data_IF_487120697493
#
_entry.id   IF_487120697493
#
_cell.length_a   1.000
_cell.length_b   1.000
_cell.length_c   1.000
_cell.angle_alpha   90.00
_cell.angle_beta   90.00
_cell.angle_gamma   90.00
#
_symmetry.space_group_name_H-M   'P 1'
#
loop_
_entity.id
_entity.type
_entity.pdbx_description
1 polymer ?
#
# COMPACT_ATOMS: atom_id res chain seq x y z
N UNK A 1 11.36 -29.08 28.23
CA UNK A 1 12.03 -29.34 26.85
C UNK A 1 11.14 -28.58 25.81
N UNK A 2 11.08 -27.80 24.68
CA UNK A 2 10.57 -27.20 23.93
C UNK A 2 9.73 -27.94 22.83
N UNK A 3 8.32 -28.22 22.86
CA UNK A 3 7.51 -28.34 21.81
C UNK A 3 8.09 -28.38 20.66
N UNK A 4 8.15 -29.38 19.99
CA UNK A 4 8.44 -29.99 18.27
C UNK A 4 7.73 -28.37 17.49
N UNK A 5 5.92 -28.58 18.17
CA UNK A 5 5.65 -27.12 17.18
C UNK A 5 6.13 -25.92 18.10
N UNK A 6 6.36 -25.55 18.94
CA UNK A 6 7.17 -24.19 19.16
C UNK A 6 8.29 -23.95 18.12
N UNK A 7 9.31 -25.18 18.02
CA UNK A 7 10.42 -24.85 16.75
C UNK A 7 10.04 -25.07 15.44
N UNK A 8 8.99 -25.54 14.82
CA UNK A 8 8.62 -25.80 13.79
C UNK A 8 7.78 -24.09 13.00
N UNK A 9 7.09 -23.88 14.34
CA UNK A 9 6.13 -22.38 14.32
C UNK A 9 7.32 -21.03 14.37
N UNK A 10 8.89 -21.42 15.26
CA UNK A 10 10.00 -20.18 15.32
C UNK A 10 10.26 -20.41 14.32
N UNK A 11 10.80 -21.51 13.57
CA UNK A 11 11.04 -21.74 12.00
C UNK A 11 10.92 -21.19 11.09
N UNK A 12 9.47 -21.69 10.86
CA UNK A 12 8.50 -20.99 9.43
C UNK A 12 8.64 -19.39 9.83
N UNK A 13 8.86 -19.08 10.84
CA UNK A 13 8.47 -17.48 11.40
C UNK A 13 9.70 -16.87 10.49
N UNK A 14 11.15 -17.40 11.16
CA UNK A 14 12.05 -16.69 10.74
C UNK A 14 12.21 -17.00 9.33
N UNK A 15 12.03 -17.94 8.33
CA UNK A 15 12.00 -17.90 6.79
C UNK A 15 11.52 -16.56 6.67
N UNK A 16 10.29 -16.78 6.98
CA UNK A 16 9.22 -16.21 6.20
C UNK A 16 9.28 -13.94 6.78
N UNK A 17 9.96 -14.08 7.64
CA UNK A 17 10.55 -12.79 8.35
C UNK A 17 11.89 -12.20 7.27
N UNK A 18 12.98 -13.64 6.98
CA UNK A 18 14.11 -13.17 6.21
C UNK A 18 13.74 -13.05 5.07
N UNK A 19 12.47 -13.73 4.37
CA UNK A 19 11.84 -12.92 3.12
C UNK A 19 11.83 -11.98 2.81
N UNK A 20 10.57 -11.73 4.01
CA UNK A 20 10.11 -9.99 3.88
C UNK A 20 11.32 -9.18 4.14
N UNK A 21 12.27 -8.97 4.62
CA UNK A 21 13.67 -8.75 4.83
C UNK A 21 14.89 -8.54 3.56
N UNK A 22 14.83 -9.34 2.99
CA UNK A 22 15.01 -9.56 1.61
C UNK A 22 14.47 -8.70 0.56
N UNK A 23 13.28 -9.26 0.67
CA UNK A 23 12.13 -8.52 -0.59
C UNK A 23 12.39 -6.48 -0.42
N UNK A 24 12.32 -6.19 0.89
CA UNK A 24 12.82 -4.61 1.44
C UNK A 24 14.46 -4.76 1.24
N UNK A 25 15.15 -5.34 1.33
CA UNK A 25 16.55 -4.71 1.09
C UNK A 25 16.32 -4.80 -0.30
N UNK A 26 15.86 -5.96 -1.32
CA UNK A 26 15.92 -5.45 -2.63
C UNK A 26 15.34 -4.28 -3.36
N UNK A 27 14.10 -4.32 -3.15
CA UNK A 27 13.42 -2.99 -3.28
C UNK A 27 14.32 -1.61 -2.78
N UNK A 28 14.91 -1.29 -1.59
CA UNK A 28 15.81 -0.30 -1.07
C UNK A 28 16.80 0.08 -2.14
N UNK A 29 17.77 -1.19 -2.80
CA UNK A 29 18.71 -1.64 -3.51
C UNK A 29 18.55 -0.86 -5.32
N UNK A 30 17.26 -1.49 -5.66
CA UNK A 30 16.69 -1.37 -6.87
C UNK A 30 16.04 0.17 -6.72
N UNK A 31 15.71 1.05 -5.78
CA UNK A 31 15.47 2.46 -5.80
C UNK A 31 16.66 2.75 -5.47
N UNK A 32 17.45 2.88 -4.95
CA UNK A 32 19.00 3.48 -5.11
C UNK A 32 19.88 3.47 -6.37
N UNK A 33 19.72 2.23 -7.44
CA UNK A 33 20.12 2.39 -8.38
C UNK A 33 19.25 3.10 -9.28
N UNK A 34 18.39 2.95 -9.93
CA UNK A 34 17.63 3.68 -10.24
C UNK A 34 17.68 5.04 -9.73
N UNK A 35 18.31 5.58 -9.03
CA UNK A 35 18.08 7.05 -8.46
C UNK A 35 19.33 7.49 -9.11
N UNK A 36 20.67 6.86 -9.06
CA UNK A 36 21.74 7.10 -9.83
C UNK A 36 22.57 6.53 -11.29
N UNK A 37 21.08 5.82 -11.78
CA UNK A 37 21.65 5.91 -13.49
C UNK A 37 21.22 6.99 -13.75
N UNK A 38 21.85 7.67 -15.14
CA UNK A 38 22.06 8.82 -16.02
C UNK A 38 20.97 8.55 -16.87
N UNK A 39 20.19 8.70 -16.32
CA UNK A 39 18.37 9.30 -17.05
C UNK A 39 17.70 10.11 -17.21
N UNK A 40 16.95 10.57 -17.83
CA UNK A 40 15.74 11.65 -17.62
C UNK A 40 15.10 11.18 -16.34
N UNK A 41 14.80 12.24 -15.64
CA UNK A 41 13.59 11.81 -14.49
C UNK A 41 12.52 11.65 -14.55
N UNK A 42 11.91 11.79 -15.55
CA UNK A 42 10.65 11.66 -15.91
C UNK A 42 10.95 10.03 -15.98
N UNK A 43 11.46 9.35 -16.83
CA UNK A 43 11.74 7.61 -16.95
C UNK A 43 12.20 7.50 -15.41
N UNK A 44 12.96 7.81 -14.81
CA UNK A 44 13.10 7.39 -13.43
C UNK A 44 11.70 7.39 -12.48
N UNK A 45 10.93 8.21 -12.87
CA UNK A 45 9.73 8.52 -11.53
C UNK A 45 8.91 7.02 -12.70
N UNK A 46 8.85 7.19 -13.82
CA UNK A 46 7.92 6.02 -14.41
C UNK A 46 8.25 4.51 -13.66
N UNK A 47 9.66 4.47 -13.91
CA UNK A 47 10.23 3.14 -13.63
C UNK A 47 9.58 3.21 -12.09
N UNK A 48 9.73 3.85 -10.82
CA UNK A 48 9.54 3.59 -9.62
C UNK A 48 8.08 4.05 -9.01
N UNK A 49 7.35 4.22 -10.45
CA UNK A 49 6.08 4.44 -10.03
C UNK A 49 5.37 2.69 -10.57
N UNK A 50 6.14 2.13 -11.78
CA UNK A 50 5.53 0.82 -11.99
C UNK A 50 5.82 -0.05 -11.09
N UNK A 51 6.63 0.02 -10.10
CA UNK A 51 7.03 -0.90 -8.93
C UNK A 51 5.44 -0.61 -7.67
N UNK A 52 4.54 0.24 -8.07
CA UNK A 52 3.91 0.59 -7.24
C UNK A 52 2.71 -0.57 -7.37
N UNK A 53 1.96 -0.87 -6.18
CA UNK A 53 1.98 -1.22 -4.82
C UNK A 53 3.15 -2.09 -4.50
N UNK A 54 3.84 -1.20 -3.79
CA UNK A 54 5.16 -2.25 -3.53
C UNK A 54 4.19 -3.31 -2.26
N UNK A 55 5.04 -4.19 -1.66
CA UNK A 55 4.60 -5.10 -0.43
C UNK A 55 4.33 -4.57 0.43
N UNK A 56 4.23 -3.50 0.94
CA UNK A 56 4.04 -3.04 2.10
C UNK A 56 2.57 -2.02 1.77
N UNK A 57 2.19 -1.69 0.46
CA UNK A 57 1.08 -0.80 0.27
C UNK A 57 1.34 0.79 0.54
N UNK A 58 2.65 0.91 0.70
CA UNK A 58 2.42 2.28 1.49
C UNK A 58 3.21 3.44 0.37
N UNK A 59 1.86 4.65 -0.01
CA UNK A 59 2.26 5.34 -0.96
C UNK A 59 3.18 5.68 -0.59
N UNK A 60 4.57 6.10 -1.96
CA UNK A 60 5.88 6.37 -2.09
C UNK A 60 5.78 8.12 -2.33
N UNK A 61 6.11 8.30 -1.94
CA UNK A 61 6.29 9.93 -2.24
C UNK A 61 6.57 10.55 -3.94
N UNK A 62 6.07 10.38 -4.85
CA UNK A 62 6.21 10.81 -6.30
C UNK A 62 6.68 12.16 -5.99
N UNK A 63 7.62 12.32 -6.24
CA UNK A 63 8.01 14.10 -6.32
C UNK A 63 7.45 14.80 -7.67
N UNK A 64 6.46 14.32 -8.56
CA UNK A 64 5.98 15.08 -9.05
C UNK A 64 4.45 15.84 -8.45
N UNK A 65 4.53 16.57 -7.89
CA UNK A 65 3.56 17.20 -7.52
C UNK A 65 2.23 17.42 -8.34
N UNK A 66 2.26 17.73 -9.78
CA UNK A 66 0.50 17.37 -10.47
C UNK A 66 0.15 15.87 -10.42
N UNK A 67 1.46 14.86 -10.38
CA UNK A 67 0.60 13.65 -10.22
C UNK A 67 -0.27 13.37 -8.85
N UNK A 68 0.63 13.68 -7.72
CA UNK A 68 0.07 14.31 -6.42
C UNK A 68 -1.35 14.78 -6.47
N UNK A 69 -1.47 15.99 -7.08
CA UNK A 69 -2.56 16.51 -6.66
C UNK A 69 -3.59 15.69 -7.47
N UNK A 70 -3.43 15.29 -8.74
CA UNK A 70 -4.71 14.02 -9.46
C UNK A 70 -4.51 13.34 -8.29
N UNK A 71 -4.13 12.47 -7.95
CA UNK A 71 -3.96 11.06 -7.30
C UNK A 71 -5.28 11.72 -5.76
N UNK A 72 -4.77 12.82 -5.14
CA UNK A 72 -5.53 13.41 -4.18
C UNK A 72 -7.23 13.72 -4.16
N UNK A 73 -7.27 14.30 -5.79
CA UNK A 73 -8.39 15.00 -5.63
C UNK A 73 -9.43 13.42 -6.08
N UNK A 74 -8.65 12.62 -6.47
CA UNK A 74 -9.57 11.09 -7.14
C UNK A 74 -9.61 10.36 -5.56
N UNK A 75 -8.87 10.69 -4.90
CA UNK A 75 -9.09 10.09 -3.41
C UNK A 75 -9.89 10.81 -2.58
N UNK A 76 -10.54 11.71 -2.78
CA UNK A 76 -10.56 13.45 -1.64
C UNK A 76 -11.81 12.39 -1.03
N UNK A 77 -11.89 13.05 0.10
CA UNK A 77 -13.26 12.29 1.22
C UNK A 77 -14.68 13.10 0.17
N UNK A 78 -15.41 12.03 0.18
CA UNK A 78 -16.70 12.61 -0.77
C UNK A 78 -17.44 13.38 0.46
N UNK A 79 -17.51 15.09 0.09
CA UNK A 79 -18.10 15.46 1.23
C UNK A 79 -19.90 15.28 0.98
N UNK A 80 -20.14 14.35 1.52
CA UNK A 80 -21.50 13.96 1.49
C UNK A 80 -22.12 14.19 2.81
N UNK A 81 -23.13 15.40 2.99
CA UNK A 81 -23.85 15.57 4.21
C UNK A 81 -24.15 13.67 5.09
N UNK A 82 -24.23 13.98 5.91
CA UNK A 82 -24.49 12.46 6.86
C UNK A 82 -25.68 11.83 6.77
N UNK A 83 -27.30 12.76 6.18
CA UNK A 83 -28.24 12.30 5.93
C UNK A 83 -28.28 11.34 4.33
N UNK A 84 -27.16 11.62 3.51
CA UNK A 84 -27.50 10.71 2.20
C UNK A 84 -26.43 9.62 2.65
N UNK A 85 -26.25 9.23 3.72
CA UNK A 85 -25.06 8.17 4.30
C UNK A 85 -25.85 7.04 4.30
N UNK A 86 -25.94 5.80 3.98
CA UNK A 86 -27.06 4.74 4.75
C UNK A 86 -25.70 3.71 4.92
N UNK A 87 -26.18 3.37 6.17
CA UNK A 87 -25.49 1.66 6.93
C UNK A 87 -25.79 0.46 6.00
N UNK A 88 -24.59 -0.19 5.43
CA UNK A 88 -25.12 -1.64 5.18
C UNK A 88 -24.72 -2.70 5.51
N UNK A 89 -25.77 -3.72 5.76
CA UNK A 89 -25.22 -4.83 6.67
C UNK A 89 -26.24 -4.54 8.08
N UNK A 90 -25.73 -5.92 9.02
CA UNK A 90 -26.38 -6.01 10.30
C UNK A 90 -26.01 -5.70 11.27
N UNK A 91 -26.62 -5.19 12.70
CA UNK A 91 -26.12 -4.56 13.78
C UNK A 91 -24.92 -5.12 13.97
N UNK A 92 -24.04 -6.12 13.80
CA UNK A 92 -23.05 -7.25 14.39
C UNK A 92 -22.45 -7.39 13.22
N UNK A 93 -22.29 -7.02 12.39
CA UNK A 93 -21.38 -7.64 11.09
C UNK A 93 -20.10 -7.07 10.76
N UNK A 94 -19.83 -5.65 11.58
CA UNK A 94 -19.11 -5.01 10.73
C UNK A 94 -19.22 -3.94 10.17
N UNK A 95 -20.30 -3.79 9.37
CA UNK A 95 -20.93 -2.97 8.34
C UNK A 95 -20.53 -1.54 8.13
N UNK A 96 -20.93 -1.48 6.45
CA UNK A 96 -20.03 -0.10 6.03
C UNK A 96 -21.12 1.20 5.84
N UNK A 97 -20.45 2.24 5.55
CA UNK A 97 -21.65 3.37 5.20
C UNK A 97 -21.59 3.72 3.92
N UNK A 98 -22.13 4.22 3.03
CA UNK A 98 -22.55 4.21 1.60
C UNK A 98 -23.26 5.05 1.21
N UNK A 99 -22.87 5.60 0.35
CA UNK A 99 -23.82 6.89 -0.52
C UNK A 99 -25.07 6.18 -0.56
N UNK A 100 -26.67 6.29 0.11
CA UNK A 100 -27.74 5.94 -0.36
C UNK A 100 -28.46 6.25 -2.08
N UNK A 101 -28.35 5.15 -2.66
CA UNK A 101 -28.73 5.14 -4.06
C UNK A 101 -30.14 6.16 -3.91
N UNK A 102 -30.35 7.15 -5.15
CA UNK A 102 -31.36 7.84 -5.58
C UNK A 102 -32.50 7.23 -5.77
N UNK A 103 -33.81 8.35 -5.09
CA UNK A 103 -35.09 7.83 -4.90
C UNK A 103 -35.76 8.15 -6.06
#
# INVERSE_FOLDING_TARGET
MRSLKNFIKQKIQNVIGVNEVNTRFNFLMSYNIIKELDMPREQKEAILLSMYPGAMGGIQLSYNIENIKKYLNLIRPICVSVGKLSRIGGENDGGYVMLAPPR
#
